data_IF_598715634070
#
_entry.id   IF_598715634070
#
_cell.length_a   1.000
_cell.length_b   1.000
_cell.length_c   1.000
_cell.angle_alpha   90.00
_cell.angle_beta   90.00
_cell.angle_gamma   90.00
#
_symmetry.space_group_name_H-M   'P 1'
#
loop_
_entity.id
_entity.type
_entity.pdbx_description
1 polymer ?
#
# COMPACT_ATOMS: atom_id res chain seq x y z
N UNK A 1 9.32 -4.05 24.36
CA UNK A 1 7.98 -4.52 23.90
C UNK A 1 6.93 -3.71 24.54
N UNK A 2 6.37 -2.56 24.01
CA UNK A 2 5.46 -1.47 25.34
C UNK A 2 4.20 -2.57 25.17
N UNK A 3 3.72 -2.23 26.17
CA UNK A 3 2.33 -2.79 26.52
C UNK A 3 0.91 -2.01 25.74
N UNK A 4 -0.05 -2.53 25.67
CA UNK A 4 -0.81 -1.95 25.41
C UNK A 4 -1.39 -0.53 25.94
N UNK A 5 -1.74 -0.42 27.01
CA UNK A 5 -1.83 0.69 27.87
C UNK A 5 -1.03 1.97 27.64
N UNK A 6 0.82 1.76 27.42
CA UNK A 6 1.72 2.09 27.04
C UNK A 6 1.45 2.71 25.94
N UNK A 7 1.25 1.78 24.64
CA UNK A 7 0.94 2.91 23.37
C UNK A 7 -0.19 3.22 23.36
N UNK A 8 -1.04 3.11 24.29
CA UNK A 8 -2.04 4.04 24.27
C UNK A 8 -1.89 5.41 24.46
N UNK A 9 -1.34 5.15 25.75
CA UNK A 9 -0.33 6.73 26.24
C UNK A 9 0.14 7.65 25.69
N UNK A 10 0.57 6.67 24.11
CA UNK A 10 2.17 7.32 23.65
C UNK A 10 1.08 8.23 22.84
N UNK A 11 -0.17 7.58 21.88
CA UNK A 11 -0.91 8.19 21.40
C UNK A 11 -2.70 8.96 21.41
N UNK A 12 -2.59 9.00 22.57
CA UNK A 12 -3.76 9.72 23.09
C UNK A 12 -5.00 10.01 22.43
N UNK A 13 -4.86 10.43 20.93
CA UNK A 13 -5.72 11.00 19.46
C UNK A 13 -6.37 9.80 19.46
N UNK A 14 -5.32 8.69 19.12
CA UNK A 14 -5.50 7.64 18.46
C UNK A 14 -6.71 6.58 18.96
N UNK A 15 -7.52 6.25 18.06
CA UNK A 15 -8.26 4.99 18.77
C UNK A 15 -7.23 4.12 18.55
N UNK A 16 -7.56 3.20 20.31
CA UNK A 16 -6.82 1.61 20.27
C UNK A 16 -8.07 0.30 21.08
N UNK A 17 -7.99 -0.63 20.42
CA UNK A 17 -8.61 -1.48 20.59
C UNK A 17 -8.14 -2.55 20.95
N UNK A 18 -8.58 -3.40 22.03
CA UNK A 18 -8.03 -4.52 22.60
C UNK A 18 -8.63 -5.68 21.35
N UNK A 19 -8.12 -7.00 21.03
CA UNK A 19 -8.55 -7.72 20.50
C UNK A 19 -8.59 -8.81 21.17
N UNK A 20 -9.70 -9.34 21.13
CA UNK A 20 -9.92 -10.73 22.08
C UNK A 20 -9.80 -12.30 21.02
N UNK A 21 -9.76 -13.45 21.46
CA UNK A 21 -9.26 -14.51 21.03
C UNK A 21 -10.67 -14.66 20.51
N UNK A 22 -11.96 -14.53 21.38
CA UNK A 22 -13.35 -14.67 20.76
C UNK A 22 -14.01 -13.54 19.77
N UNK A 23 -12.93 -12.28 19.50
CA UNK A 23 -13.02 -11.42 18.06
C UNK A 23 -12.57 -11.86 17.12
N UNK A 24 -11.38 -13.06 16.82
CA UNK A 24 -10.51 -13.31 16.18
C UNK A 24 -11.56 -14.71 15.42
N UNK A 25 -11.87 -15.51 16.34
CA UNK A 25 -12.15 -16.63 16.11
C UNK A 25 -14.42 -16.01 15.23
N UNK A 26 -14.62 -15.26 15.91
CA UNK A 26 -15.87 -14.33 15.24
C UNK A 26 -15.50 -14.01 13.79
N UNK A 27 -14.17 -13.65 13.13
CA UNK A 27 -13.93 -12.68 12.38
C UNK A 27 -13.43 -13.64 11.48
N UNK A 28 -13.17 -15.14 11.70
CA UNK A 28 -12.63 -15.98 10.44
C UNK A 28 -13.29 -16.38 9.31
N UNK A 29 -12.68 -16.16 8.23
CA UNK A 29 -13.56 -16.67 6.94
C UNK A 29 -13.90 -18.33 7.06
N UNK A 30 -14.80 -18.61 6.17
CA UNK A 30 -14.93 -20.30 6.15
C UNK A 30 -13.64 -20.24 4.75
N UNK A 31 -13.38 -21.77 4.51
CA UNK A 31 -12.33 -21.63 3.26
C UNK A 31 -12.99 -21.68 1.93
N UNK A 32 -13.87 -21.75 1.70
CA UNK A 32 -15.17 -22.07 0.85
C UNK A 32 -15.42 -20.71 0.17
N UNK A 33 -15.93 -19.71 0.74
CA UNK A 33 -16.17 -18.56 0.77
C UNK A 33 -15.15 -17.64 0.08
N UNK A 34 -14.01 -17.94 -0.45
CA UNK A 34 -13.32 -17.00 -1.39
C UNK A 34 -12.26 -18.04 -2.01
N UNK A 35 -12.11 -17.13 -3.14
CA UNK A 35 -11.45 -18.05 -4.10
C UNK A 35 -9.92 -18.19 -3.99
N UNK A 36 -9.31 -17.29 -2.87
CA UNK A 36 -8.19 -17.63 -3.06
C UNK A 36 -7.17 -17.05 -1.59
N UNK A 37 -6.23 -17.14 -0.86
CA UNK A 37 -5.52 -16.74 0.58
C UNK A 37 -5.87 -15.32 0.88
N UNK A 38 -5.61 -14.68 -0.19
CA UNK A 38 -5.54 -13.12 0.17
C UNK A 38 -6.90 -12.90 0.17
N UNK A 39 -8.08 -13.19 -0.57
CA UNK A 39 -9.33 -12.80 -0.34
C UNK A 39 -9.63 -12.84 0.69
N UNK A 40 -9.54 -14.26 1.37
CA UNK A 40 -9.39 -14.79 2.38
C UNK A 40 -8.73 -13.94 3.77
N UNK A 41 -7.44 -13.56 3.35
CA UNK A 41 -6.49 -12.66 4.53
C UNK A 41 -7.45 -11.44 5.01
N UNK A 42 -7.44 -10.59 3.67
CA UNK A 42 -9.06 -9.56 3.57
C UNK A 42 -9.66 -9.79 3.87
N UNK A 43 -10.70 -10.48 3.96
CA UNK A 43 -11.73 -10.87 4.51
C UNK A 43 -12.26 -10.83 6.30
N UNK A 44 -10.88 -11.65 6.69
CA UNK A 44 -10.67 -11.96 8.34
C UNK A 44 -10.08 -10.28 8.90
N UNK A 45 -9.45 -9.33 7.96
CA UNK A 45 -8.84 -8.47 8.54
C UNK A 45 -9.88 -7.06 8.56
N UNK A 46 -10.31 -7.66 7.34
CA UNK A 46 -11.82 -6.83 6.99
C UNK A 46 -12.63 -6.55 8.16
N UNK A 47 -13.47 -8.27 8.53
CA UNK A 47 -14.52 -8.37 9.22
C UNK A 47 -13.95 -8.14 11.02
N UNK A 48 -12.90 -8.24 11.20
CA UNK A 48 -12.06 -8.07 12.60
C UNK A 48 -12.19 -6.84 12.95
N UNK A 49 -11.67 -5.40 12.16
CA UNK A 49 -11.98 -4.00 12.02
C UNK A 49 -13.67 -3.88 12.25
N UNK A 50 -14.28 -4.47 11.06
CA UNK A 50 -15.60 -3.93 11.01
C UNK A 50 -16.06 -4.05 12.34
N UNK A 51 -16.11 -5.57 13.16
CA UNK A 51 -16.55 -5.70 14.36
C UNK A 51 -16.54 -4.90 15.12
N UNK A 52 -15.30 -4.67 15.41
CA UNK A 52 -14.60 -4.13 16.75
C UNK A 52 -14.86 -2.46 16.49
N UNK A 53 -15.03 -2.03 15.41
CA UNK A 53 -15.51 -0.35 15.02
C UNK A 53 -16.99 -0.42 15.32
N UNK A 54 -17.45 -1.14 14.95
CA UNK A 54 -19.21 -1.55 15.24
C UNK A 54 -19.27 -1.05 16.62
N UNK A 55 -18.78 -2.07 17.13
CA UNK A 55 -19.01 -2.08 18.57
C UNK A 55 -18.60 -0.78 19.30
N UNK A 56 -17.26 -0.51 18.51
CA UNK A 56 -16.52 1.46 19.25
C UNK A 56 -17.44 2.54 19.20
N UNK A 57 -18.12 2.65 17.40
CA UNK A 57 -19.03 3.52 17.20
C UNK A 57 -20.36 3.82 18.09
N UNK A 58 -20.67 2.05 18.44
CA UNK A 58 -22.02 2.51 19.33
C UNK A 58 -21.96 2.88 20.48
N UNK A 59 -20.78 2.35 20.88
CA UNK A 59 -20.73 2.75 22.41
C UNK A 59 -20.58 4.35 22.62
N UNK A 60 -19.73 5.46 21.44
CA UNK A 60 -19.91 6.50 21.69
C UNK A 60 -20.76 7.42 21.28
N UNK A 61 -21.81 6.74 20.81
CA UNK A 61 -22.82 7.29 20.13
C UNK A 61 -23.64 6.40 20.32
N UNK A 62 -24.99 6.33 21.55
CA UNK A 62 -25.62 5.11 21.70
C UNK A 62 -26.74 5.63 21.08
N UNK A 63 -27.33 6.59 20.23
CA UNK A 63 -28.68 7.23 19.64
C UNK A 63 -28.56 6.65 18.11
N UNK A 64 -26.91 6.46 17.50
CA UNK A 64 -26.93 6.17 16.27
C UNK A 64 -26.79 5.08 16.04
N UNK A 65 -27.54 4.19 15.14
CA UNK A 65 -26.82 2.54 14.97
C UNK A 65 -26.10 2.65 13.67
N UNK A 66 -24.48 2.12 14.09
CA UNK A 66 -23.66 1.46 12.78
C UNK A 66 -24.04 1.26 12.14
N UNK A 67 -24.13 0.93 10.63
CA UNK A 67 -24.44 -0.19 9.91
C UNK A 67 -23.34 -0.44 8.83
N UNK A 68 -22.71 -1.62 8.50
CA UNK A 68 -22.20 -2.07 7.52
C UNK A 68 -22.37 -1.56 6.24
N UNK A 69 -21.88 -1.28 5.40
CA UNK A 69 -21.94 -1.05 4.26
C UNK A 69 -20.99 -1.48 3.37
N UNK A 70 -21.43 -1.89 2.01
CA UNK A 70 -22.69 -3.25 1.86
C UNK A 70 -22.92 -4.04 3.11
N UNK A 71 -24.60 -4.44 3.10
CA UNK A 71 -24.51 -5.63 4.01
C UNK A 71 -24.23 -6.59 4.18
N UNK A 72 -23.87 -7.20 5.71
CA UNK A 72 -23.07 -7.80 6.11
C UNK A 72 -23.09 -8.90 5.13
N UNK A 73 -24.20 -9.74 4.56
CA UNK A 73 -24.15 -10.71 3.34
C UNK A 73 -23.66 -10.63 2.43
N UNK A 74 -23.44 -9.08 1.71
CA UNK A 74 -22.87 -8.99 0.94
C UNK A 74 -21.48 -8.94 0.73
N UNK A 75 -20.98 -8.29 1.87
CA UNK A 75 -19.42 -7.92 2.13
C UNK A 75 -18.67 -9.00 1.41
N UNK A 76 -18.64 -10.61 1.59
CA UNK A 76 -17.90 -11.59 0.81
C UNK A 76 -17.41 -11.11 -0.44
N UNK A 77 -18.88 -10.56 -1.13
CA UNK A 77 -18.60 -9.89 -2.48
C UNK A 77 -17.89 -8.84 -3.40
N UNK A 78 -17.57 -8.29 -2.23
CA UNK A 78 -16.69 -7.29 -2.12
C UNK A 78 -14.83 -7.61 -1.81
N UNK A 79 -15.06 -8.08 -0.66
CA UNK A 79 -13.78 -8.85 -0.03
C UNK A 79 -13.24 -9.40 -0.44
N UNK A 80 -14.12 -10.27 -2.04
CA UNK A 80 -13.31 -11.57 -2.82
C UNK A 80 -12.13 -10.37 -3.80
N UNK A 81 -12.62 -8.65 -3.86
CA UNK A 81 -11.78 -8.47 -5.04
C UNK A 81 -10.88 -6.90 -4.34
N UNK A 82 -11.32 -6.05 -3.14
CA UNK A 82 -10.92 -5.20 -2.89
C UNK A 82 -10.91 -5.44 -1.13
N UNK A 83 -9.90 -4.45 -0.68
CA UNK A 83 -9.45 -4.21 0.89
C UNK A 83 -10.17 -3.13 1.23
N UNK A 84 -10.99 -3.27 1.87
CA UNK A 84 -11.72 -2.36 3.33
C UNK A 84 -13.27 -2.52 3.21
N UNK A 85 -13.60 -1.87 4.21
CA UNK A 85 -15.32 -2.13 4.07
C UNK A 85 -15.20 -0.52 4.92
N UNK A 86 -17.03 -0.48 4.26
CA UNK A 86 -17.74 1.11 5.04
C UNK A 86 -18.58 0.61 6.10
N UNK A 87 -18.68 1.74 7.14
CA UNK A 87 -19.72 1.62 8.05
C UNK A 87 -20.49 3.39 7.66
N UNK A 88 -22.00 2.80 7.27
CA UNK A 88 -22.46 4.14 7.72
C UNK A 88 -23.13 4.38 8.96
N UNK A 89 -23.04 6.17 9.14
CA UNK A 89 -23.09 6.24 10.59
C UNK A 89 -23.65 7.54 10.81
N UNK A 90 -24.43 7.27 10.88
CA UNK A 90 -25.65 8.75 10.67
C UNK A 90 -25.74 9.49 9.43
N UNK A 91 -24.98 10.32 9.12
CA UNK A 91 -25.75 11.02 7.62
C UNK A 91 -24.34 10.89 7.24
N UNK A 92 -23.09 10.39 7.60
CA UNK A 92 -21.50 10.35 7.27
C UNK A 92 -21.22 8.56 6.78
N UNK A 93 -20.50 8.42 5.64
CA UNK A 93 -20.20 6.86 5.73
C UNK A 93 -18.69 6.95 5.73
N UNK A 94 -18.01 6.07 6.59
CA UNK A 94 -17.06 5.86 6.99
C UNK A 94 -16.30 4.62 6.32
N UNK A 95 -15.10 4.97 5.15
CA UNK A 95 -14.36 3.76 4.90
C UNK A 95 -13.07 3.36 5.39
N UNK A 96 -13.03 2.10 6.00
CA UNK A 96 -12.06 1.55 6.49
C UNK A 96 -11.06 0.90 6.16
N UNK A 97 -9.73 1.37 5.38
CA UNK A 97 -8.92 0.01 5.08
C UNK A 97 -7.68 -0.09 6.70
N UNK A 98 -7.90 -1.51 6.06
CA UNK A 98 -7.22 -2.46 6.88
C UNK A 98 -6.09 -2.63 6.91
N UNK A 99 -5.21 -3.01 7.41
CA UNK A 99 -4.12 -3.04 7.08
C UNK A 99 -3.09 -3.94 8.42
N UNK A 100 -1.94 -4.88 8.06
CA UNK A 100 -1.41 -6.00 9.25
C UNK A 100 0.05 -5.14 8.54
N UNK A 101 0.33 -4.36 8.31
CA UNK A 101 1.59 -3.48 8.41
C UNK A 101 2.09 -3.24 8.60
N UNK A 102 3.90 -3.56 9.55
CA UNK A 102 4.42 -2.77 10.23
C UNK A 102 4.50 -1.42 9.52
N UNK A 103 4.67 -0.80 8.37
CA UNK A 103 4.76 0.03 7.84
C UNK A 103 3.17 0.89 7.59
N UNK A 104 3.56 1.84 8.27
CA UNK A 104 2.39 3.11 8.47
C UNK A 104 2.86 4.09 7.79
N UNK A 105 3.90 4.66 7.29
CA UNK A 105 4.06 5.84 6.48
C UNK A 105 3.69 6.03 5.36
N UNK A 106 2.67 5.38 4.69
CA UNK A 106 2.09 5.65 3.92
C UNK A 106 0.59 5.14 4.29
N UNK A 107 -1.03 5.80 3.72
CA UNK A 107 -2.20 5.32 3.45
C UNK A 107 -2.28 4.90 2.31
N UNK A 108 -2.96 3.20 1.78
CA UNK A 108 -2.86 3.43 0.46
C UNK A 108 -4.21 2.61 0.38
N UNK A 109 -5.10 3.51 -0.54
CA UNK A 109 -6.33 3.19 -0.51
C UNK A 109 -6.96 2.59 -1.72
N UNK A 110 -7.02 1.60 -2.20
CA UNK A 110 -8.21 1.17 -2.97
C UNK A 110 -8.64 2.28 -3.98
N UNK A 111 -8.59 2.39 -5.46
CA UNK A 111 -9.45 3.46 -6.17
C UNK A 111 -10.97 2.99 -6.53
N UNK A 112 -11.37 1.62 -6.37
CA UNK A 112 -13.08 1.24 -5.91
C UNK A 112 -13.52 1.86 -4.43
N UNK A 113 -12.84 1.87 -3.70
CA UNK A 113 -13.26 2.84 -2.69
C UNK A 113 -13.57 4.60 -2.91
N UNK A 114 -12.93 5.48 -3.90
CA UNK A 114 -13.02 6.53 -3.93
C UNK A 114 -13.69 7.10 -5.42
N UNK A 115 -13.42 6.00 -6.20
CA UNK A 115 -14.17 6.69 -7.75
C UNK A 115 -15.50 5.78 -8.22
N UNK A 116 -15.66 4.95 -7.30
CA UNK A 116 -17.01 4.28 -7.26
C UNK A 116 -18.22 5.09 -6.40
N UNK A 117 -18.99 5.77 -7.12
CA UNK A 117 -19.99 6.89 -7.03
C UNK A 117 -20.94 5.96 -5.52
N UNK A 118 -21.03 5.00 -5.84
CA UNK A 118 -21.89 4.25 -4.75
C UNK A 118 -21.43 4.17 -3.28
N UNK A 119 -20.00 3.51 -3.57
CA UNK A 119 -19.13 3.13 -2.39
C UNK A 119 -18.19 4.23 -1.31
N UNK A 120 -18.17 5.48 -2.41
CA UNK A 120 -17.60 6.83 -1.72
C UNK A 120 -18.01 6.62 -0.08
N UNK A 121 -17.06 6.83 0.06
CA UNK A 121 -17.03 7.85 1.97
C UNK A 121 -16.83 9.11 1.70
N UNK A 122 -17.50 9.70 3.05
CA UNK A 122 -17.24 10.83 3.56
C UNK A 122 -15.77 10.82 3.59
N UNK A 123 -15.37 10.63 5.10
CA UNK A 123 -13.68 9.70 5.64
C UNK A 123 -13.55 8.46 5.79
N UNK A 124 -12.45 8.70 5.56
CA UNK A 124 -11.11 7.14 5.04
C UNK A 124 -10.35 6.68 6.25
N UNK A 125 -10.60 5.93 7.27
CA UNK A 125 -10.10 5.57 7.91
C UNK A 125 -8.90 4.49 8.02
N UNK A 126 -7.85 5.37 7.85
CA UNK A 126 -6.66 4.09 8.23
C UNK A 126 -6.24 3.61 9.04
N UNK A 127 -6.30 2.34 9.29
CA UNK A 127 -6.57 0.96 10.38
C UNK A 127 -5.56 0.05 10.40
N UNK A 128 -4.64 -0.12 11.48
CA UNK A 128 -3.24 -1.01 11.72
C UNK A 128 -3.75 -1.91 12.46
N UNK A 129 -3.52 -3.16 12.20
CA UNK A 129 -4.27 -4.13 13.14
C UNK A 129 -2.75 -5.33 13.39
N UNK A 130 -2.81 -5.38 14.27
CA UNK A 130 -1.72 -6.56 15.13
C UNK A 130 -2.43 -7.69 16.00
N UNK A 131 -2.54 -8.79 15.25
CA UNK A 131 -2.99 -9.98 15.82
C UNK A 131 -2.13 -10.45 16.77
N UNK A 132 -0.85 -10.52 16.49
CA UNK A 132 0.23 -11.17 17.54
C UNK A 132 0.51 -10.61 18.43
N UNK A 133 -0.46 -9.31 18.86
CA UNK A 133 -0.12 -8.21 19.57
C UNK A 133 -1.56 -8.35 20.45
N UNK A 134 -2.66 -8.93 20.11
CA UNK A 134 -3.46 -8.49 20.34
C UNK A 134 -4.14 -7.29 20.41
N UNK A 135 -4.29 -6.27 19.82
CA UNK A 135 -4.76 -5.18 18.84
C UNK A 135 -4.89 -4.60 17.53
N UNK A 136 -5.52 -3.45 17.74
CA UNK A 136 -6.12 -2.44 16.41
C UNK A 136 -6.46 -0.81 17.02
N UNK A 137 -5.67 -0.06 15.76
CA UNK A 137 -5.64 0.93 15.94
C UNK A 137 -5.66 2.00 15.21
N UNK A 138 -6.54 2.96 14.66
CA UNK A 138 -6.76 3.79 14.17
C UNK A 138 -5.78 4.96 14.24
N UNK A 139 -4.71 5.10 13.15
CA UNK A 139 -4.03 5.83 12.86
C UNK A 139 -4.53 7.49 12.90
N UNK A 140 -5.38 7.68 11.81
CA UNK A 140 -6.04 9.16 11.55
C UNK A 140 -7.57 9.00 10.68
N UNK A 141 -7.87 10.00 9.75
CA UNK A 141 -8.59 9.44 8.43
C UNK A 141 -8.05 10.34 7.88
N UNK A 142 -9.08 10.50 6.45
CA UNK A 142 -8.64 11.69 5.73
C UNK A 142 -9.91 11.38 4.54
N UNK A 143 -9.99 12.76 4.29
CA UNK A 143 -12.11 13.20 3.36
C UNK A 143 -11.74 12.80 1.82
N UNK A 144 -12.57 12.21 1.45
CA UNK A 144 -12.92 11.93 0.20
C UNK A 144 -11.88 13.14 -0.82
N UNK A 145 -11.80 14.39 -0.78
CA UNK A 145 -11.65 15.61 -1.24
C UNK A 145 -10.39 15.48 -1.18
N UNK A 146 -9.67 15.58 0.20
CA UNK A 146 -8.31 15.38 0.00
C UNK A 146 -7.56 14.38 -0.54
N UNK A 147 -8.32 13.18 -0.52
CA UNK A 147 -7.61 12.05 -1.16
C UNK A 147 -7.78 12.26 -3.02
N UNK A 148 -8.69 12.78 -3.24
CA UNK A 148 -8.52 13.27 -4.52
C UNK A 148 -7.68 14.34 -4.99
N UNK A 149 -7.16 15.15 -3.98
CA UNK A 149 -6.61 16.19 -4.00
C UNK A 149 -5.39 16.34 -3.72
N UNK A 150 -4.71 15.80 -2.80
CA UNK A 150 -3.38 15.34 -1.80
C UNK A 150 -2.85 14.07 -2.51
N UNK A 151 -3.33 12.89 -2.68
CA UNK A 151 -2.97 11.51 -2.56
C UNK A 151 -2.22 11.42 -4.19
N UNK A 152 -1.46 10.72 -4.36
CA UNK A 152 -0.59 10.46 -5.46
C UNK A 152 -1.37 9.05 -5.86
N UNK A 153 -1.91 9.00 -7.52
CA UNK A 153 -2.35 7.85 -7.73
C UNK A 153 -1.18 6.90 -8.20
N UNK A 154 -1.19 5.77 -7.80
CA UNK A 154 -0.54 5.01 -8.58
C UNK A 154 -1.16 4.01 -9.74
N UNK A 155 -0.89 4.52 -10.77
CA UNK A 155 -1.49 3.20 -11.76
C UNK A 155 -1.41 2.08 -11.84
N UNK A 156 -0.49 1.49 -11.39
CA UNK A 156 0.52 0.04 -11.65
C UNK A 156 -0.53 -0.48 -10.53
N UNK A 157 -0.97 -0.45 -9.14
CA UNK A 157 -1.31 -0.57 -7.94
C UNK A 157 -3.01 -0.50 -8.00
N UNK A 158 -3.67 0.46 -8.84
CA UNK A 158 -4.78 1.42 -8.75
C UNK A 158 -5.63 1.64 -7.63
N UNK A 159 -4.38 2.36 -6.99
CA UNK A 159 -4.37 2.77 -5.51
C UNK A 159 -3.99 4.04 -5.43
N UNK A 160 -4.74 5.06 -4.72
CA UNK A 160 -4.08 5.92 -4.34
C UNK A 160 -3.28 5.96 -2.64
N UNK A 161 -2.24 6.83 -2.69
CA UNK A 161 -1.62 6.75 -1.56
C UNK A 161 -1.13 8.29 -0.62
N UNK A 162 -1.60 8.27 -0.17
CA UNK A 162 -1.41 9.43 1.03
C UNK A 162 -0.69 9.52 2.29
N UNK A 163 0.55 10.64 2.26
CA UNK A 163 1.38 10.59 3.33
C UNK A 163 0.87 9.80 5.09
N UNK A 164 1.31 9.66 5.84
CA UNK A 164 1.01 9.56 6.93
C UNK A 164 0.27 10.87 7.62
N UNK A 165 1.52 12.00 7.62
CA UNK A 165 1.31 13.37 8.08
C UNK A 165 0.34 14.10 7.43
N UNK A 166 -0.34 13.81 6.16
CA UNK A 166 -1.28 14.28 5.71
C UNK A 166 -2.98 14.25 6.68
N UNK A 167 -2.59 12.89 7.14
CA UNK A 167 -3.87 12.29 7.82
C UNK A 167 -4.22 12.97 9.45
N UNK A 168 -5.41 13.06 9.16
CA UNK A 168 -5.93 13.85 10.51
C UNK A 168 -5.94 12.73 12.05
N UNK A 169 -5.72 13.39 12.84
CA UNK A 169 -4.91 12.30 13.88
C UNK A 169 -6.33 12.41 14.99
N UNK A 170 -6.95 13.33 14.97
CA UNK A 170 -8.01 13.53 15.84
C UNK A 170 -9.72 13.42 15.59
N UNK A 171 -9.47 12.40 16.08
CA UNK A 171 -10.54 11.08 15.65
C UNK A 171 -12.21 11.77 16.76
N UNK A 172 -12.20 12.42 17.27
CA UNK A 172 -13.19 13.36 17.86
C UNK A 172 -14.06 14.01 17.14
N UNK A 173 -12.99 14.42 16.12
CA UNK A 173 -14.17 15.15 15.32
C UNK A 173 -15.25 14.63 14.39
N UNK A 174 -14.80 13.33 14.35
CA UNK A 174 -15.90 11.90 13.80
C UNK A 174 -17.48 12.05 14.51
N UNK A 175 -17.86 12.32 15.54
CA UNK A 175 -18.45 12.50 16.69
C UNK A 175 -19.58 14.16 15.94
N UNK A 176 -18.14 15.33 16.19
CA UNK A 176 -18.74 16.52 15.90
C UNK A 176 -19.65 16.72 14.30
N UNK A 177 -19.08 15.74 13.68
CA UNK A 177 -19.68 15.38 11.95
C UNK A 177 -20.86 15.31 11.76
N UNK A 178 -21.58 15.13 13.08
CA UNK A 178 -23.10 14.33 12.89
C UNK A 178 -23.91 15.56 13.29
N UNK A 179 -23.58 16.61 13.56
CA UNK A 179 -24.29 17.92 13.61
C UNK A 179 -23.68 18.59 12.89
N UNK A 180 -22.97 18.35 11.60
CA UNK A 180 -23.02 19.16 10.08
C UNK A 180 -24.18 19.20 9.22
N UNK A 181 -24.26 20.27 8.63
CA UNK A 181 -25.16 20.10 7.60
C UNK A 181 -24.74 19.04 6.55
N UNK A 182 -25.69 19.14 5.71
CA UNK A 182 -25.71 17.92 4.26
C UNK A 182 -24.60 18.78 3.13
N UNK A 183 -24.59 20.25 3.49
CA UNK A 183 -23.90 20.50 2.63
C UNK A 183 -22.41 20.78 2.90
N UNK A 184 -21.73 21.07 4.27
CA UNK A 184 -20.53 20.58 4.50
C UNK A 184 -19.92 19.25 4.40
N UNK A 185 -21.01 18.02 4.34
CA UNK A 185 -20.34 16.85 4.12
C UNK A 185 -20.53 16.72 2.71
N UNK A 186 -21.37 17.35 1.77
CA UNK A 186 -20.91 16.95 0.86
C UNK A 186 -20.41 17.94 -0.17
N UNK A 187 -19.46 18.82 0.95
CA UNK A 187 -18.07 20.07 0.63
C UNK A 187 -16.95 18.80 0.89
N UNK A 188 -16.79 17.66 1.45
CA UNK A 188 -16.05 16.73 2.23
C UNK A 188 -15.68 15.77 0.95
N UNK A 189 -16.49 15.64 -0.16
CA UNK A 189 -16.91 14.48 -1.23
C UNK A 189 -16.53 15.68 -2.54
N UNK A 190 -15.59 15.17 -3.32
CA UNK A 190 -15.55 15.53 -4.98
C UNK A 190 -16.49 15.29 -5.67
N UNK A 191 -16.75 15.69 -7.09
CA UNK A 191 -17.32 15.67 -8.28
C UNK A 191 -17.22 14.34 -8.58
N UNK A 192 -17.67 13.17 -8.77
CA UNK A 192 -16.81 12.46 -9.62
C UNK A 192 -18.04 12.17 -11.10
N UNK A 193 -17.19 11.68 -12.31
CA UNK A 193 -18.10 11.37 -13.23
C UNK A 193 -18.72 10.07 -13.37
N UNK A 194 -19.70 10.07 -13.90
CA UNK A 194 -20.47 8.70 -14.35
C UNK A 194 -19.52 7.96 -14.76
N UNK A 195 -19.64 6.20 -13.96
CA UNK A 195 -18.85 5.25 -14.01
C UNK A 195 -19.81 4.86 -16.00
N UNK A 196 -18.78 4.14 -16.95
CA UNK A 196 -19.47 3.87 -18.02
C UNK A 196 -20.76 2.71 -17.83
N UNK A 197 -21.50 3.10 -18.65
CA UNK A 197 -22.59 1.87 -18.97
C UNK A 197 -21.90 0.81 -19.40
N UNK A 198 -22.05 -0.58 -19.41
CA UNK A 198 -21.38 -1.35 -19.54
C UNK A 198 -22.75 -2.45 -20.26
N UNK A 199 -22.65 -2.77 -21.57
CA UNK A 199 -23.48 -3.84 -22.53
C UNK A 199 -23.17 -5.07 -21.77
N UNK A 200 -24.45 -5.25 -22.12
CA UNK A 200 -24.64 -7.09 -21.56
C UNK A 200 -23.65 -8.45 -22.07
N UNK A 201 -23.48 -7.89 -23.02
CA UNK A 201 -22.19 -8.64 -23.90
C UNK A 201 -20.82 -8.33 -23.30
N UNK A 202 -20.21 -7.11 -22.99
CA UNK A 202 -19.01 -6.63 -22.61
C UNK A 202 -19.23 -7.08 -20.53
N UNK A 203 -20.00 -7.48 -20.17
CA UNK A 203 -20.31 -7.84 -18.97
C UNK A 203 -20.01 -9.55 -18.88
N UNK A 204 -20.44 -10.12 -19.92
CA UNK A 204 -20.10 -11.27 -20.35
C UNK A 204 -18.47 -12.08 -20.27
N UNK A 205 -18.19 -11.23 -21.23
CA UNK A 205 -17.23 -10.93 -21.71
C UNK A 205 -16.09 -11.03 -20.24
N UNK A 206 -16.39 -9.50 -19.65
CA UNK A 206 -15.92 -9.50 -18.33
C UNK A 206 -15.63 -10.64 -17.15
N UNK A 207 -16.76 -11.25 -16.82
CA UNK A 207 -17.25 -12.44 -16.08
C UNK A 207 -16.60 -13.53 -16.81
N UNK A 208 -16.38 -14.02 -17.47
CA UNK A 208 -16.00 -15.11 -18.21
C UNK A 208 -14.20 -14.98 -18.01
N UNK A 209 -13.60 -13.78 -18.47
CA UNK A 209 -12.32 -13.76 -17.86
C UNK A 209 -11.78 -13.70 -16.97
N UNK A 210 -12.69 -12.97 -15.91
CA UNK A 210 -12.20 -12.51 -14.31
C UNK A 210 -12.62 -14.00 -13.24
N UNK A 211 -13.49 -15.14 -14.13
CA UNK A 211 -13.97 -16.31 -13.45
C UNK A 211 -12.65 -16.71 -13.30
N UNK A 212 -11.52 -16.70 -13.86
CA UNK A 212 -10.60 -17.79 -13.35
C UNK A 212 -10.10 -17.93 -11.86
N UNK A 213 -10.11 -18.58 -10.93
CA UNK A 213 -9.26 -19.28 -10.07
C UNK A 213 -8.01 -18.44 -9.49
N UNK A 214 -7.34 -18.88 -11.65
CA UNK A 214 -5.70 -18.94 -10.72
C UNK A 214 -5.53 -17.44 -11.36
N UNK A 215 -6.29 -16.67 -11.29
CA UNK A 215 -6.10 -14.76 -11.31
C UNK A 215 -6.19 -14.03 -10.13
N UNK A 216 -5.41 -14.10 -9.14
CA UNK A 216 -5.10 -13.55 -8.07
C UNK A 216 -5.45 -12.42 -7.68
N UNK A 217 -5.19 -10.93 -8.40
CA UNK A 217 -5.41 -9.84 -8.37
C UNK A 217 -6.73 -9.48 -9.94
N UNK A 218 -7.34 -9.73 -10.17
CA UNK A 218 -9.10 -9.90 -10.50
C UNK A 218 -8.76 -7.79 -11.05
N UNK A 219 -8.89 -6.83 -10.21
CA UNK A 219 -8.58 -5.85 -10.55
C UNK A 219 -7.40 -5.29 -11.32
N UNK A 220 -6.30 -5.85 -11.79
CA UNK A 220 -5.05 -5.71 -12.50
C UNK A 220 -5.19 -6.46 -13.75
N UNK A 221 -5.93 -7.39 -14.09
CA UNK A 221 -6.42 -8.31 -15.61
C UNK A 221 -6.78 -6.88 -16.40
N UNK A 222 -7.72 -6.24 -16.02
CA UNK A 222 -8.62 -5.57 -16.83
C UNK A 222 -7.75 -4.08 -17.14
N UNK A 223 -7.78 -4.26 -18.51
CA UNK A 223 -7.45 -3.30 -19.10
C UNK A 223 -7.38 -1.68 -18.94
N UNK A 224 -8.62 -1.44 -19.03
CA UNK A 224 -9.79 -0.42 -18.85
C UNK A 224 -10.62 -0.31 -17.44
N UNK A 225 -9.94 -0.06 -16.22
CA UNK A 225 -10.12 0.17 -15.10
C UNK A 225 -11.60 0.78 -14.65
N UNK A 226 -11.77 1.39 -15.32
CA UNK A 226 -13.15 1.95 -15.57
C UNK A 226 -14.13 1.42 -16.23
N UNK A 227 -13.98 0.16 -16.42
CA UNK A 227 -14.97 -1.14 -16.77
C UNK A 227 -15.08 -1.98 -15.43
N UNK A 228 -14.01 -2.06 -15.05
CA UNK A 228 -14.31 -2.90 -13.63
C UNK A 228 -14.83 -2.62 -12.58
N UNK A 229 -14.46 -0.97 -12.59
CA UNK A 229 -15.03 -0.42 -11.52
C UNK A 229 -16.79 0.04 -11.87
N UNK A 230 -17.19 0.16 -13.24
CA UNK A 230 -18.52 -0.02 -13.72
C UNK A 230 -19.17 -1.94 -12.91
N UNK A 231 -17.93 -2.75 -13.85
CA UNK A 231 -18.50 -3.95 -12.97
C UNK A 231 -18.94 -4.46 -11.70
N UNK A 232 -18.26 -3.79 -10.70
CA UNK A 232 -18.07 -3.70 -9.13
C UNK A 232 -19.17 -3.19 -8.60
N UNK A 233 -19.55 -1.61 -9.39
CA UNK A 233 -20.31 -0.58 -8.63
C UNK A 233 -21.82 -1.11 -8.73
N UNK A 234 -22.13 -2.12 -9.82
CA UNK A 234 -23.43 -2.75 -9.68
C UNK A 234 -23.11 -4.73 -8.98
N UNK A 235 -24.08 -3.86 -7.77
CA UNK A 235 -24.44 -5.30 -6.84
C UNK A 235 -24.65 -6.23 -7.63
N UNK A 236 -25.47 -6.73 -8.90
CA UNK A 236 -25.56 -8.20 -9.14
C UNK A 236 -24.71 -8.28 -9.99
N UNK A 237 -24.03 -8.02 -10.89
CA UNK A 237 -22.87 -8.10 -11.20
C UNK A 237 -21.33 -8.84 -10.22
N UNK A 238 -21.73 -7.87 -9.53
CA UNK A 238 -20.07 -8.19 -8.77
C UNK A 238 -20.70 -9.31 -7.69
N UNK A 239 -21.89 -9.84 -7.49
CA UNK A 239 -22.66 -11.13 -7.21
C UNK A 239 -22.40 -11.92 -7.98
N UNK A 240 -22.77 -12.07 -9.07
CA UNK A 240 -22.18 -13.10 -10.33
C UNK A 240 -20.90 -13.11 -9.94
N UNK A 241 -20.29 -12.25 -10.30
CA UNK A 241 -18.83 -12.62 -10.17
C UNK A 241 -18.14 -13.54 -9.60
N UNK A 242 -18.15 -12.80 -8.30
CA UNK A 242 -18.05 -14.31 -6.80
C UNK A 242 -18.60 -15.34 -6.91
N UNK A 243 -20.02 -15.55 -7.34
CA UNK A 243 -20.12 -16.85 -7.13
C UNK A 243 -19.99 -17.78 -8.19
N UNK A 244 -18.77 -17.18 -8.99
CA UNK A 244 -18.30 -18.04 -10.49
C UNK A 244 -17.45 -18.30 -9.80
N UNK A 245 -16.72 -17.26 -9.55
CA UNK A 245 -15.50 -17.52 -8.86
C UNK A 245 -15.37 -18.77 -7.58
N UNK A 246 -15.96 -18.31 -6.71
CA UNK A 246 -15.87 -19.43 -5.77
C UNK A 246 -16.44 -20.95 -6.09
N UNK A 247 -17.00 -20.84 -7.78
CA UNK A 247 -17.63 -22.13 -7.73
C UNK A 247 -18.82 -22.26 -7.80
N UNK A 248 -19.30 -21.62 -6.91
CA UNK A 248 -21.03 -21.88 -6.56
C UNK A 248 -22.09 -21.99 -7.62
N UNK A 249 -21.53 -21.25 -9.09
CA UNK A 249 -22.48 -21.06 -10.27
C UNK A 249 -21.61 -21.76 -11.47
N UNK A 250 -22.26 -22.24 -12.35
CA UNK A 250 -21.37 -22.52 -13.87
C UNK A 250 -22.00 -20.92 -14.23
N UNK A 251 -20.67 -20.50 -14.59
CA UNK A 251 -21.49 -19.18 -15.52
C UNK A 251 -21.98 -19.36 -16.91
N UNK A 252 -23.39 -18.61 -16.89
CA UNK A 252 -24.23 -19.01 -17.69
C UNK A 252 -24.87 -17.49 -18.67
N UNK A 253 -24.28 -17.30 -19.92
CA UNK A 253 -24.59 -15.90 -20.55
C UNK A 253 -26.23 -15.49 -20.07
N UNK A 254 -26.48 -16.27 -20.21
CA UNK A 254 -28.55 -16.42 -20.68
C UNK A 254 -28.89 -16.27 -19.74
N UNK A 255 -28.63 -15.99 -17.89
CA UNK A 255 -28.84 -15.36 -16.64
C UNK A 255 -29.47 -14.54 -16.55
N UNK A 256 -30.61 -14.53 -17.38
CA UNK A 256 -31.55 -12.52 -17.16
C UNK A 256 -31.01 -12.37 -15.36
N UNK A 257 -30.84 -11.23 -15.22
CA UNK A 257 -30.93 -10.27 -13.49
C UNK A 257 -31.76 -10.63 -12.88
N UNK A 258 -33.02 -11.30 -13.38
CA UNK A 258 -34.33 -11.24 -12.36
C UNK A 258 -34.18 -12.99 -11.76
N UNK A 259 -33.33 -13.87 -11.75
CA UNK A 259 -32.98 -14.97 -11.47
C UNK A 259 -31.95 -15.40 -10.89
N UNK A 260 -30.88 -14.37 -9.98
CA UNK A 260 -30.07 -14.94 -9.12
C UNK A 260 -31.08 -15.09 -7.85
N UNK A 261 -30.65 -16.67 -7.29
CA UNK A 261 -31.17 -16.83 -5.72
C UNK A 261 -30.01 -16.39 -4.68
N UNK A 262 -30.79 -14.36 -4.25
CA UNK A 262 -29.86 -14.14 -3.12
C UNK A 262 -29.66 -15.55 -2.28
N UNK A 263 -27.97 -16.38 -2.61
CA UNK A 263 -28.05 -17.57 -1.47
C UNK A 263 -27.87 -16.43 0.52
N UNK A 264 -28.91 -16.70 0.26
CA UNK A 264 -29.64 -16.35 1.94
C UNK A 264 -29.09 -17.48 3.13
N UNK A 265 -27.77 -17.52 2.56
CA UNK A 265 -27.15 -18.96 3.92
C UNK A 265 -25.92 -18.60 4.26
N UNK A 266 -26.12 -17.45 4.92
CA UNK A 266 -25.07 -16.90 6.18
C UNK A 266 -26.74 -16.05 7.30
N UNK A 267 -28.03 -16.82 7.68
CA UNK A 267 -28.01 -16.92 8.46
C UNK A 267 -27.48 -16.78 9.75
N UNK A 268 -27.08 -15.54 10.05
CA UNK A 268 -26.19 -15.06 11.42
C UNK A 268 -27.62 -14.43 12.44
N UNK A 269 -27.75 -15.69 13.33
CA UNK A 269 -28.73 -15.58 14.41
C UNK A 269 -27.71 -14.81 15.72
N UNK A 270 -28.02 -13.76 15.65
CA UNK A 270 -27.10 -12.77 17.09
C UNK A 270 -27.82 -13.05 18.60
N UNK A 271 -28.30 -14.22 18.50
CA UNK A 271 -28.56 -15.13 19.77
C UNK A 271 -29.07 -16.68 19.99
N UNK A 272 -28.44 -17.29 20.60
CA UNK A 272 -28.70 -18.28 21.37
C UNK A 272 -27.77 -19.62 21.37
N UNK A 273 -27.28 -19.86 22.51
CA UNK A 273 -26.99 -21.23 23.09
C UNK A 273 -27.61 -22.45 22.32
N UNK A 274 -26.78 -23.25 21.58
CA UNK A 274 -27.15 -24.69 20.82
C UNK A 274 -27.76 -25.43 21.59
N UNK A 275 -29.23 -25.63 21.92
CA UNK A 275 -29.43 -27.56 21.91
C UNK A 275 -29.85 -27.76 20.62
N UNK A 276 -29.41 -28.82 20.15
CA UNK A 276 -29.62 -29.55 19.07
C UNK A 276 -31.16 -30.70 19.25
N UNK A 277 -31.97 -29.88 18.67
CA UNK A 277 -32.75 -30.84 18.46
C UNK A 277 -33.05 -31.73 16.88
N UNK A 278 -33.45 -33.04 16.97
CA UNK A 278 -32.95 -33.83 15.99
C UNK A 278 -33.88 -33.96 14.78
N UNK A 279 -33.62 -34.18 13.39
CA UNK A 279 -34.45 -34.82 12.13
C UNK A 279 -33.51 -34.02 10.86
N UNK A 280 -32.18 -34.93 10.58
CA UNK A 280 -32.38 -35.11 9.41
C UNK A 280 -31.44 -36.85 8.72
N UNK A 281 -31.52 -37.06 8.12
CA UNK A 281 -31.05 -39.21 8.00
C UNK A 281 -29.52 -39.03 8.01
N UNK A 282 -29.47 -40.42 8.30
CA UNK A 282 -27.92 -40.65 8.81
C UNK A 282 -27.15 -40.62 7.05
N UNK A 283 -26.22 -39.95 7.08
CA UNK A 283 -24.89 -39.75 5.99
C UNK A 283 -24.01 -40.02 7.00
N UNK A 284 -23.16 -41.73 6.84
CA UNK A 284 -22.14 -42.21 7.39
C UNK A 284 -21.00 -41.24 7.51
N UNK A 285 -20.23 -41.25 8.65
CA UNK A 285 -19.10 -41.40 9.35
C UNK A 285 -18.42 -41.22 8.28
N UNK A 286 -17.41 -40.39 7.54
CA UNK A 286 -16.16 -40.28 6.95
C UNK A 286 -15.14 -40.19 8.48
N UNK A 287 -14.49 -41.05 8.72
CA UNK A 287 -13.53 -40.75 9.99
C UNK A 287 -12.64 -39.78 9.85
N UNK A 288 -12.81 -39.32 11.08
CA UNK A 288 -11.85 -37.98 11.55
C UNK A 288 -10.42 -38.20 11.76
N UNK A 289 -9.45 -37.47 11.19
CA UNK A 289 -8.27 -37.68 11.83
C UNK A 289 -8.29 -36.61 12.34
N UNK A 290 -8.03 -36.76 13.71
CA UNK A 290 -7.56 -35.87 15.09
C UNK A 290 -6.06 -35.67 14.65
N UNK A 291 -5.60 -34.67 13.86
CA UNK A 291 -3.92 -34.06 14.16
C UNK A 291 -3.79 -32.77 13.51
N UNK A 292 -4.31 -31.77 13.88
CA UNK A 292 -3.46 -30.89 13.64
C UNK A 292 -2.80 -29.94 14.45
N UNK A 293 -2.13 -30.01 14.73
CA UNK A 293 -0.74 -29.13 15.19
C UNK A 293 -0.53 -28.19 14.36
N UNK A 294 -1.98 -26.90 14.78
CA UNK A 294 -1.35 -25.32 14.38
C UNK A 294 -0.29 -24.82 15.01
N UNK A 295 0.87 -25.08 15.11
CA UNK A 295 2.18 -23.93 15.43
C UNK A 295 2.18 -22.99 14.10
N UNK A 296 1.09 -21.96 14.34
CA UNK A 296 1.63 -20.53 13.79
C UNK A 296 2.63 -20.47 12.91
N UNK A 297 2.36 -20.44 11.23
CA UNK A 297 3.34 -20.39 10.16
C UNK A 297 3.43 -18.74 10.17
N UNK A 298 3.08 -18.28 10.95
CA UNK A 298 2.83 -16.63 10.36
C UNK A 298 3.69 -16.11 10.07
N UNK A 299 5.07 -16.59 10.58
CA UNK A 299 5.74 -15.54 11.08
C UNK A 299 6.97 -15.82 9.52
N UNK A 300 6.80 -16.29 8.99
CA UNK A 300 7.38 -17.30 7.50
C UNK A 300 7.22 -16.59 6.78
N UNK A 301 6.23 -15.76 6.12
CA UNK A 301 5.52 -15.28 4.91
C UNK A 301 5.78 -13.40 5.11
N UNK A 302 6.03 -13.06 5.84
CA UNK A 302 6.00 -11.65 5.53
C UNK A 302 7.99 -11.70 5.31
N UNK A 303 8.86 -12.58 4.79
CA UNK A 303 10.05 -12.27 3.95
C UNK A 303 9.58 -12.35 2.54
N UNK A 304 8.80 -12.62 2.73
CA UNK A 304 7.86 -12.60 0.58
C UNK A 304 7.64 -11.55 -0.26
N UNK A 305 7.34 -10.36 0.65
CA UNK A 305 7.07 -9.51 0.10
C UNK A 305 8.38 -8.48 -0.97
N UNK A 306 7.94 -9.94 -2.48
CA UNK A 306 8.83 -8.81 -3.17
C UNK A 306 9.90 -8.13 -3.52
N UNK A 307 10.73 -8.99 -2.54
CA UNK A 307 12.15 -8.31 -3.03
C UNK A 307 12.78 -9.25 -4.35
N UNK A 308 11.96 -9.34 -5.27
CA UNK A 308 12.27 -9.64 -6.69
C UNK A 308 13.08 -8.43 -6.70
N UNK A 309 14.35 -7.89 -6.27
CA UNK A 309 15.30 -7.27 -6.49
C UNK A 309 15.46 -7.31 -8.21
N UNK A 310 15.51 -6.56 -8.51
CA UNK A 310 16.40 -5.59 -9.96
C UNK A 310 17.37 -5.95 -9.41
N UNK A 311 18.20 -7.18 -9.18
CA UNK A 311 19.62 -7.46 -8.29
C UNK A 311 20.64 -6.50 -9.57
N UNK A 312 20.52 -6.69 -10.87
CA UNK A 312 21.24 -5.70 -11.44
C UNK A 312 21.17 -4.27 -11.33
N UNK A 313 20.16 -3.78 -11.22
CA UNK A 313 19.93 -2.60 -10.69
C UNK A 313 20.63 -1.77 -9.65
N UNK A 314 20.66 -3.07 -8.56
CA UNK A 314 21.14 -2.55 -6.95
C UNK A 314 22.29 -3.18 -7.10
N UNK A 315 22.93 -3.48 -8.13
CA UNK A 315 24.35 -4.05 -8.30
C UNK A 315 25.25 -2.08 -9.40
N UNK A 316 24.30 -2.55 -10.00
CA UNK A 316 24.61 -0.63 -10.90
C UNK A 316 24.76 0.28 -9.46
N UNK A 317 23.95 0.48 -9.09
CA UNK A 317 23.74 1.30 -8.12
C UNK A 317 25.06 1.32 -6.85
N UNK A 318 25.54 0.20 -6.78
CA UNK A 318 26.61 -0.35 -5.57
C UNK A 318 27.68 0.38 -6.62
N UNK A 319 27.50 -0.36 -7.52
CA UNK A 319 28.92 0.13 -8.44
C UNK A 319 29.04 1.94 -8.92
N UNK A 320 27.72 2.54 -9.20
CA UNK A 320 28.10 4.06 -9.19
C UNK A 320 28.57 4.31 -8.22
N UNK A 321 27.75 4.25 -6.54
CA UNK A 321 28.08 4.82 -5.64
C UNK A 321 29.58 4.81 -5.33
N UNK A 322 30.03 3.22 -5.72
CA UNK A 322 32.02 2.92 -5.37
C UNK A 322 32.51 3.95 -6.32
N UNK A 323 32.34 4.48 -7.36
CA UNK A 323 33.47 5.16 -8.22
C UNK A 323 32.86 6.36 -7.90
N UNK A 324 31.34 6.66 -7.63
CA UNK A 324 31.19 8.08 -7.20
C UNK A 324 32.46 8.86 -6.60
N UNK A 325 32.32 7.65 -5.01
CA UNK A 325 33.42 8.00 -3.58
C UNK A 325 34.58 7.75 -4.06
N UNK A 326 34.95 6.68 -4.77
CA UNK A 326 36.75 7.32 -5.46
C UNK A 326 36.64 8.56 -5.55
N UNK A 327 36.10 9.20 -7.31
CA UNK A 327 35.94 10.49 -7.44
C UNK A 327 36.27 11.77 -6.41
N UNK A 328 35.02 11.27 -5.82
CA UNK A 328 34.56 12.57 -4.83
C UNK A 328 35.84 13.00 -3.50
N UNK A 329 36.77 11.57 -3.40
CA UNK A 329 37.83 11.59 -2.30
C UNK A 329 39.12 12.39 -3.03
N UNK A 330 39.40 11.38 -4.24
CA UNK A 330 40.25 11.85 -5.30
C UNK A 330 40.11 13.57 -5.52
N UNK A 331 39.02 14.23 -5.77
CA UNK A 331 38.80 15.62 -6.17
C UNK A 331 38.86 16.04 -4.99
N UNK A 332 38.58 16.20 -3.69
CA UNK A 332 39.13 16.38 -2.10
C UNK A 332 40.27 16.32 -2.00
N UNK A 333 41.38 16.01 -2.10
CA UNK A 333 42.72 15.75 -2.11
C UNK A 333 43.30 16.30 -2.68
N UNK A 334 42.73 16.95 -4.01
CA UNK A 334 43.78 18.02 -4.60
C UNK A 334 43.11 19.44 -4.17
N UNK A 335 41.92 19.84 -3.70
CA UNK A 335 41.29 20.57 -3.20
C UNK A 335 42.51 20.69 -1.84
N UNK A 336 42.35 20.14 -0.91
CA UNK A 336 42.79 20.05 0.30
C UNK A 336 43.89 19.62 0.90
N UNK A 337 44.01 19.14 2.13
CA UNK A 337 45.58 18.86 2.10
C UNK A 337 44.90 17.17 2.07
N UNK A 338 46.33 16.59 2.05
CA UNK A 338 45.91 14.59 1.95
C UNK A 338 44.89 14.26 2.66
N UNK A 339 45.32 14.25 4.40
CA UNK A 339 44.48 13.77 5.12
C UNK A 339 43.21 14.50 5.16
N UNK A 340 42.91 15.96 5.21
CA UNK A 340 41.64 16.75 5.30
C UNK A 340 40.71 16.30 3.97
N UNK A 341 41.24 15.86 2.87
CA UNK A 341 40.72 15.75 1.71
C UNK A 341 39.95 14.36 1.69
N UNK A 342 41.02 13.56 2.30
CA UNK A 342 40.33 11.77 2.73
C UNK A 342 38.81 12.07 3.59
N UNK A 343 39.03 13.05 4.98
CA UNK A 343 37.66 13.08 5.95
C UNK A 343 36.70 13.10 5.05
N UNK A 344 37.18 15.07 4.70
CA UNK A 344 35.98 15.66 3.35
C UNK A 344 35.09 14.42 3.00
N UNK A 345 36.01 13.82 1.51
CA UNK A 345 35.15 13.74 0.58
C UNK A 345 34.38 12.22 1.25
N UNK A 346 35.11 11.25 2.15
CA UNK A 346 34.69 10.61 2.98
C UNK A 346 33.52 10.84 3.73
N UNK A 347 32.84 12.02 3.92
CA UNK A 347 31.86 12.75 4.80
C UNK A 347 31.11 12.73 4.25
N UNK A 348 30.98 13.56 2.61
CA UNK A 348 29.97 13.69 2.18
C UNK A 348 29.64 12.54 1.28
N UNK A 349 30.10 11.29 0.86
CA UNK A 349 29.96 10.76 0.96
C UNK A 349 28.92 9.28 1.52
N UNK A 350 29.18 9.61 2.59
CA UNK A 350 28.82 8.97 3.66
C UNK A 350 26.77 9.74 4.01
N UNK A 351 26.94 11.25 4.23
CA UNK A 351 25.90 11.94 3.76
C UNK A 351 24.92 11.43 2.82
N UNK A 352 25.58 11.46 1.57
CA UNK A 352 25.01 10.83 0.53
C UNK A 352 24.25 9.73 0.70
N UNK A 353 24.86 8.54 0.88
CA UNK A 353 24.40 7.41 1.19
C UNK A 353 23.48 7.55 2.55
N UNK A 354 23.87 7.79 3.61
CA UNK A 354 22.43 8.36 4.64
C UNK A 354 21.44 8.65 3.78
N UNK A 355 21.33 9.79 3.47
CA UNK A 355 20.14 10.61 2.98
C UNK A 355 20.15 9.68 1.78
N UNK A 356 19.86 8.94 1.02
CA UNK A 356 19.90 8.26 -0.02
C UNK A 356 19.33 6.40 0.09
N UNK A 357 19.88 6.34 1.38
CA UNK A 357 19.55 4.91 2.28
C UNK A 357 18.25 5.02 2.41
N UNK A 358 17.80 5.93 2.98
CA UNK A 358 16.41 6.05 3.58
C UNK A 358 16.48 6.23 5.09
N UNK A 359 17.36 5.65 5.42
CA UNK A 359 18.16 6.17 7.05
C UNK A 359 17.94 7.97 7.72
N UNK A 360 17.99 8.81 6.99
CA UNK A 360 17.72 10.31 7.67
C UNK A 360 16.87 11.06 7.23
N UNK A 361 16.33 12.23 7.67
CA UNK A 361 15.05 13.09 7.79
C UNK A 361 14.21 12.70 7.28
N UNK A 362 12.85 11.70 8.11
CA UNK A 362 11.77 11.56 8.45
C UNK A 362 10.55 12.50 7.87
N UNK A 363 10.95 13.95 8.48
CA UNK A 363 10.24 14.90 8.35
C UNK A 363 10.33 16.30 7.66
N UNK A 364 10.98 15.97 6.61
CA UNK A 364 10.92 17.28 5.22
C UNK A 364 11.37 16.37 3.91
N UNK A 365 10.63 16.36 3.40
CA UNK A 365 10.25 15.82 2.42
C UNK A 365 11.39 16.92 0.84
N UNK A 366 10.91 18.37 1.43
CA UNK A 366 11.54 19.46 0.51
C UNK A 366 13.02 19.33 1.00
N UNK A 367 13.53 19.66 2.40
CA UNK A 367 15.27 19.62 2.85
C UNK A 367 15.76 17.96 2.60
N UNK A 368 15.38 17.22 2.85
CA UNK A 368 16.06 15.57 2.12
C UNK A 368 16.59 16.01 0.68
N UNK A 369 15.11 16.02 -0.43
CA UNK A 369 15.78 16.73 -1.60
C UNK A 369 16.50 17.85 -2.04
N UNK A 370 16.73 18.66 -0.79
CA UNK A 370 17.73 19.94 -1.04
C UNK A 370 18.67 19.82 -0.74
N UNK A 371 19.20 18.21 0.50
CA UNK A 371 20.39 18.07 0.96
C UNK A 371 20.60 17.27 -0.53
N UNK A 372 19.89 16.00 -0.35
CA UNK A 372 20.68 15.57 -1.78
C UNK A 372 21.13 15.96 -2.87
N UNK A 373 20.49 17.19 -3.30
CA UNK A 373 20.75 17.77 -4.39
C UNK A 373 22.60 18.83 -4.28
N UNK A 374 22.00 19.33 -2.62
CA UNK A 374 23.49 20.03 -2.88
C UNK A 374 24.65 19.29 -2.59
N UNK A 375 24.45 18.31 -2.03
CA UNK A 375 25.60 17.18 -1.41
C UNK A 375 25.98 16.51 -2.89
N UNK A 376 25.13 16.33 -4.25
CA UNK A 376 25.43 16.04 -5.29
C UNK A 376 25.90 17.05 -6.42
N UNK A 377 25.73 18.23 -6.18
CA UNK A 377 26.87 19.41 -6.30
C UNK A 377 27.93 19.27 -6.24
N UNK A 378 27.98 19.67 -5.11
CA UNK A 378 29.31 19.10 -4.67
C UNK A 378 30.19 18.08 -4.49
N UNK A 379 29.93 16.89 -4.85
CA UNK A 379 30.58 15.60 -5.01
C UNK A 379 30.84 15.78 -6.62
N UNK A 380 30.03 16.22 -7.67
CA UNK A 380 30.11 16.20 -9.16
C UNK A 380 31.44 17.78 -9.11
N UNK A 381 31.48 18.59 -8.15
CA UNK A 381 32.41 19.83 -8.29
C UNK A 381 33.57 19.39 -7.75
N UNK A 382 33.79 18.53 -7.01
CA UNK A 382 34.98 17.58 -6.58
C UNK A 382 35.89 16.79 -7.35
N UNK A 383 34.85 16.05 -7.93
CA UNK A 383 35.22 14.94 -8.99
C UNK A 383 35.30 15.95 -10.35
N UNK A 384 35.70 16.78 -10.90
CA UNK A 384 35.50 17.64 -11.72
C UNK A 384 37.27 17.95 -11.54
N UNK A 385 37.91 18.32 -10.13
CA UNK A 385 39.37 18.45 -10.03
C UNK A 385 40.36 17.05 -10.21
N UNK A 386 39.49 16.22 -9.57
CA UNK A 386 40.30 14.90 -10.21
C UNK A 386 40.08 14.68 -11.70
N UNK A 387 39.47 15.08 -12.26
CA UNK A 387 40.10 14.95 -13.98
C UNK A 387 40.63 15.82 -14.49
N UNK A 388 40.75 17.47 -13.71
CA UNK A 388 41.37 18.92 -14.46
C UNK A 388 42.76 18.25 -14.21
N UNK A 389 43.19 17.56 -13.45
CA UNK A 389 44.96 17.36 -13.24
C UNK A 389 45.14 16.22 -13.85
N UNK A 390 44.02 15.18 -13.97
CA UNK A 390 44.84 14.19 -14.95
C UNK A 390 44.77 14.89 -16.47
N UNK A 391 44.08 15.51 -16.83
CA UNK A 391 43.99 16.89 -18.26
C UNK A 391 45.05 17.22 -18.49
N UNK A 392 45.44 17.88 -17.17
CA UNK A 392 46.52 19.16 -17.40
C UNK A 392 47.88 18.13 -17.34
N UNK A 393 47.85 16.50 -16.31
CA UNK A 393 48.99 15.88 -16.62
C UNK A 393 49.05 15.21 -18.29
N UNK A 394 47.99 15.20 -18.86
CA UNK A 394 48.12 14.88 -20.41
C UNK A 394 48.89 16.11 -20.89
N UNK A 395 48.37 17.45 -21.33
CA UNK A 395 48.92 18.27 -21.60
C UNK A 395 50.24 19.07 -21.61
N UNK A 396 50.45 18.72 -20.04
CA UNK A 396 52.05 18.78 -19.29
C UNK A 396 53.22 17.89 -20.46
N UNK A 397 52.79 16.18 -19.77
CA UNK A 397 53.06 15.51 -20.98
C UNK A 397 53.43 15.83 -22.39
N UNK A 398 52.59 16.49 -23.20
CA UNK A 398 52.42 16.93 -24.46
C UNK A 398 53.51 17.75 -24.98
N UNK A 399 53.34 18.76 -24.06
CA UNK A 399 54.21 20.35 -23.98
C UNK A 399 55.77 19.62 -23.39
N UNK A 400 55.85 19.02 -22.72
CA UNK A 400 57.47 18.44 -22.27
C UNK A 400 57.67 17.62 -23.56
N UNK A 401 56.94 16.46 -24.35
CA UNK A 401 57.52 16.01 -25.93
C UNK A 401 57.55 16.87 -26.74
N UNK A 402 56.88 18.20 -26.89
CA UNK A 402 56.93 19.13 -27.84
C UNK A 402 57.88 20.36 -27.49
N UNK A 403 58.46 19.99 -26.86
CA UNK A 403 59.68 20.77 -26.25
C UNK A 403 61.12 19.50 -26.45
N UNK A 404 61.27 18.68 -26.27
CA UNK A 404 61.79 17.55 -26.76
C UNK A 404 62.09 17.42 -27.97
N UNK A 405 60.91 17.49 -28.76
CA UNK A 405 61.47 17.21 -29.71
C UNK A 405 61.87 19.01 -31.34
N UNK A 406 61.28 19.83 -30.34
CA UNK A 406 62.15 20.99 -30.49
C UNK A 406 63.88 21.34 -30.24
N UNK A 407 63.70 20.87 -29.55
CA UNK A 407 65.12 20.32 -29.01
C UNK A 407 66.13 19.72 -29.80
N UNK A 408 65.66 18.53 -29.83
CA UNK A 408 66.02 17.37 -31.15
C UNK A 408 66.47 18.40 -32.33
N UNK A 409 65.40 18.82 -33.02
CA UNK A 409 65.38 19.34 -34.40
C UNK A 409 66.70 20.39 -34.19
N UNK A 410 66.34 21.50 -33.27
CA UNK A 410 67.88 22.92 -33.13
C UNK A 410 69.18 21.46 -33.26
N UNK A 411 69.20 20.76 -32.58
CA UNK A 411 70.40 19.89 -32.31
C UNK A 411 71.28 19.17 -33.69
N UNK A 412 70.03 18.46 -34.34
CA UNK A 412 70.27 18.32 -35.46
C UNK A 412 70.85 19.23 -36.99
N UNK A 413 69.49 20.39 -37.14
CA UNK A 413 70.27 21.77 -37.69
C UNK A 413 71.50 22.26 -37.51
N UNK A 414 72.36 22.32 -35.82
CA UNK A 414 73.51 22.59 -35.70
C UNK A 414 74.69 21.83 -36.02
N UNK A 415 74.00 20.29 -36.09
CA UNK A 415 75.54 19.11 -36.69
C UNK A 415 75.14 18.81 -38.19
N UNK A 416 74.23 18.93 -38.56
CA UNK A 416 74.54 18.69 -40.12
C UNK A 416 74.09 19.90 -40.84
N UNK A 417 74.09 21.27 -40.68
CA UNK A 417 73.65 21.91 -41.75
C UNK A 417 75.21 23.02 -41.80
N UNK A 418 76.17 22.71 -40.88
CA UNK A 418 77.60 23.22 -41.21
C UNK A 418 77.87 22.41 -42.11
#
# INVERSE_FOLDING_TARGET
MLSFDELAREFPEQIWIEISEEDEENALPNEQDYSNDTARLNAYLNCLCLNLLLAWFQEEEEEIQPLPFPKRNELPSVWEFVNGVAIDFGKARFVIISSDGIDTDEFIIPGEWIDIPSWRGNYYLAVQVNCEDGWLRVLGYATHKQIKNEADYDEVNRSYLLEREDLVEDLNIIFVMQDLDENELENNVETLDNLPTLSSTEVTDLVENLSHNSIYLPRLEVEDFTKFKALLGNAVWRQQLYQVRIGNINWKPELNSDKIPIVSSLEYDNKTKFKLVDNLPELKPVSQNKNSNYSIELSDRNKDYNIQTNLPFYMALIIVNIVSGFTTISGAVEILSRYLGWYFGASIQALLFLLTSGFTLKHARWSKWMAIGSFSIISIYTSIFAYYDNLLAETRKKDALNRAISAHQNLVNEVFIQ
#
